data_IF_363062269727
#
_entry.id   IF_363062269727
#
_cell.length_a   1.000
_cell.length_b   1.000
_cell.length_c   1.000
_cell.angle_alpha   90.00
_cell.angle_beta   90.00
_cell.angle_gamma   90.00
#
_symmetry.space_group_name_H-M   'P 1'
#
loop_
_entity.id
_entity.type
_entity.pdbx_description
1 polymer ?
#
# COMPACT_ATOMS: atom_id res chain seq x y z
N UNK A 1 -42.78 21.64 9.61
CA UNK A 1 -41.14 21.08 10.35
C UNK A 1 -41.06 19.90 10.48
N UNK A 2 -40.60 18.75 9.75
CA UNK A 2 -40.74 17.63 9.93
C UNK A 2 -39.07 17.28 10.23
N UNK A 3 -38.42 16.23 10.80
CA UNK A 3 -37.34 16.13 11.44
C UNK A 3 -36.54 14.78 9.98
N UNK A 4 -35.61 15.21 9.80
CA UNK A 4 -34.50 14.00 9.07
C UNK A 4 -34.25 13.54 10.43
N UNK A 5 -34.28 12.40 10.14
CA UNK A 5 -33.54 10.41 11.07
C UNK A 5 -34.00 9.59 9.88
N UNK A 6 -32.54 8.93 9.37
CA UNK A 6 -31.28 9.09 9.71
C UNK A 6 -30.22 8.33 8.82
N UNK A 7 -29.41 9.70 9.17
CA UNK A 7 -28.15 8.55 8.47
C UNK A 7 -27.69 7.80 9.01
N UNK A 8 -27.11 6.68 8.60
CA UNK A 8 -26.11 5.63 8.88
C UNK A 8 -25.96 4.16 8.48
N UNK A 9 -25.77 4.01 7.13
CA UNK A 9 -25.26 2.77 6.81
C UNK A 9 -24.03 2.54 5.81
N UNK A 10 -23.28 3.52 6.53
CA UNK A 10 -21.71 3.57 6.32
C UNK A 10 -20.75 3.23 7.38
N UNK A 11 -20.35 1.63 7.08
CA UNK A 11 -19.38 0.98 7.79
C UNK A 11 -17.82 2.05 7.30
N UNK A 12 -16.97 1.56 8.55
CA UNK A 12 -15.55 2.05 8.08
C UNK A 12 -14.97 1.60 7.00
N UNK A 13 -15.38 0.08 6.45
CA UNK A 13 -14.72 -0.17 5.48
C UNK A 13 -14.97 0.08 3.58
N UNK A 14 -16.03 1.11 4.13
CA UNK A 14 -16.84 2.08 2.56
C UNK A 14 -15.92 2.92 2.38
N UNK A 15 -15.08 3.30 3.70
CA UNK A 15 -14.18 4.81 3.00
C UNK A 15 -13.11 4.83 2.65
N UNK A 16 -12.71 4.89 1.15
CA UNK A 16 -11.44 4.75 0.47
C UNK A 16 -10.58 5.99 0.86
N UNK A 17 -9.35 5.70 1.58
CA UNK A 17 -7.99 6.71 1.28
C UNK A 17 -7.50 6.48 0.01
N UNK A 18 -6.87 7.88 -0.41
CA UNK A 18 -5.67 7.07 -1.72
C UNK A 18 -4.07 6.73 -1.23
N UNK A 19 -4.08 7.20 0.10
CA UNK A 19 -2.63 5.97 0.92
C UNK A 19 -3.72 5.19 2.18
N UNK A 20 -3.52 4.09 2.22
CA UNK A 20 -3.71 3.54 3.93
C UNK A 20 -2.73 2.97 4.41
N UNK A 21 -2.63 3.33 5.95
CA UNK A 21 -1.63 2.83 6.45
C UNK A 21 -1.27 1.27 6.41
N UNK A 22 0.16 1.19 5.84
CA UNK A 22 0.16 -0.33 6.02
C UNK A 22 0.03 -1.06 6.75
N UNK A 23 0.84 -1.06 8.08
CA UNK A 23 0.16 -1.82 8.90
C UNK A 23 -1.09 -1.96 9.22
N UNK A 24 -2.10 -0.96 9.60
CA UNK A 24 -3.76 -0.83 9.78
C UNK A 24 -4.29 -2.19 8.42
N UNK A 25 -3.51 -1.63 7.44
CA UNK A 25 -4.62 -2.68 6.26
C UNK A 25 -3.94 -4.05 6.16
N UNK A 26 -2.95 -4.14 7.21
CA UNK A 26 -2.54 -6.14 7.25
C UNK A 26 -3.32 -6.31 9.07
N UNK A 27 -3.84 -5.52 9.56
CA UNK A 27 -4.80 -5.93 10.69
C UNK A 27 -6.41 -5.71 10.58
N UNK A 28 -6.69 -5.71 9.02
CA UNK A 28 -8.04 -5.56 8.80
C UNK A 28 -8.72 -3.94 9.44
N UNK A 29 -7.95 -2.84 9.16
CA UNK A 29 -8.29 -1.47 9.54
C UNK A 29 -7.82 -0.88 8.42
N UNK A 30 -8.89 0.24 7.94
CA UNK A 30 -8.79 0.81 7.24
C UNK A 30 -8.16 2.46 7.65
N UNK A 31 -6.92 2.57 7.59
CA UNK A 31 -7.06 4.06 8.71
C UNK A 31 -6.23 5.06 7.26
N UNK A 32 -6.52 6.36 7.34
CA UNK A 32 -5.71 6.75 6.55
C UNK A 32 -4.00 6.74 6.98
N UNK A 33 -3.31 7.24 5.94
CA UNK A 33 -1.96 6.90 5.91
C UNK A 33 -1.67 8.73 5.83
N UNK A 34 -1.01 8.95 7.22
CA UNK A 34 -0.01 10.79 7.10
C UNK A 34 0.97 10.79 6.92
N UNK A 35 1.88 9.89 6.64
CA UNK A 35 3.13 9.74 6.49
C UNK A 35 3.84 8.67 5.89
N UNK A 36 4.91 9.09 5.16
CA UNK A 36 5.77 8.38 4.23
C UNK A 36 7.34 7.78 4.89
N UNK A 37 7.66 6.71 5.24
CA UNK A 37 9.18 6.01 5.52
C UNK A 37 10.11 6.09 3.90
N UNK A 38 10.80 6.97 3.77
CA UNK A 38 11.61 6.62 2.71
C UNK A 38 12.36 5.48 2.54
N UNK A 39 13.17 4.93 3.57
CA UNK A 39 13.81 3.94 3.93
C UNK A 39 13.21 2.98 3.78
N UNK A 40 12.14 2.37 4.18
CA UNK A 40 10.96 1.55 4.03
C UNK A 40 10.08 1.25 2.82
N UNK A 41 10.27 2.63 2.36
CA UNK A 41 9.10 2.40 1.41
C UNK A 41 7.79 2.42 1.59
N UNK A 42 7.33 2.92 2.51
CA UNK A 42 5.61 2.47 3.40
C UNK A 42 5.21 3.78 3.81
N UNK A 43 4.00 3.28 4.08
CA UNK A 43 3.02 4.77 4.79
C UNK A 43 2.30 4.23 5.89
N UNK A 44 2.00 5.05 7.02
CA UNK A 44 1.91 5.08 8.07
C UNK A 44 1.02 6.27 8.55
N UNK A 45 0.10 6.07 9.65
CA UNK A 45 -0.74 7.08 9.91
C UNK A 45 0.35 7.14 11.20
N UNK A 46 0.03 8.10 12.02
CA UNK A 46 0.63 8.45 13.52
C UNK A 46 1.04 7.39 14.51
N UNK A 47 0.07 7.03 15.05
CA UNK A 47 0.22 5.98 15.91
C UNK A 47 1.01 4.23 15.35
N UNK A 48 1.29 4.56 13.82
CA UNK A 48 1.72 3.06 13.16
C UNK A 48 3.60 3.65 13.40
N UNK A 49 3.23 5.07 12.96
CA UNK A 49 5.10 5.82 12.35
C UNK A 49 5.77 5.55 13.84
N UNK A 50 4.58 6.06 15.40
CA UNK A 50 5.65 6.37 16.67
C UNK A 50 6.13 4.81 17.18
N UNK A 51 5.83 3.90 16.80
CA UNK A 51 6.06 2.48 16.87
C UNK A 51 7.77 2.13 16.00
N UNK A 52 6.67 2.35 14.89
CA UNK A 52 8.02 2.32 13.22
C UNK A 52 9.04 3.39 14.25
N UNK A 53 9.23 4.51 14.93
CA UNK A 53 10.35 5.25 15.00
C UNK A 53 11.15 5.12 16.02
N UNK A 54 9.99 3.93 17.10
CA UNK A 54 10.70 3.39 17.98
C UNK A 54 11.94 2.34 17.69
N UNK A 55 11.17 1.78 16.86
CA UNK A 55 12.69 0.30 16.20
C UNK A 55 13.51 0.98 15.29
N UNK A 56 12.91 1.94 14.50
CA UNK A 56 13.97 2.50 13.26
C UNK A 56 13.88 4.13 13.84
N UNK A 57 14.67 4.40 14.46
CA UNK A 57 15.31 5.88 14.95
C UNK A 57 15.70 6.62 14.13
N UNK A 58 16.59 6.33 12.80
CA UNK A 58 17.03 6.89 12.09
C UNK A 58 16.10 6.80 10.49
N UNK A 59 14.79 6.42 10.29
CA UNK A 59 14.66 6.47 8.91
C UNK A 59 14.32 7.36 8.85
N UNK A 60 14.38 8.12 7.75
CA UNK A 60 14.08 9.41 7.31
C UNK A 60 12.26 9.65 6.47
N UNK A 61 11.33 10.19 7.37
CA UNK A 61 10.05 10.21 7.16
C UNK A 61 9.68 11.56 6.71
N UNK A 62 8.49 11.86 5.61
CA UNK A 62 7.91 12.99 5.03
C UNK A 62 6.37 12.92 5.34
N UNK A 63 5.75 13.97 6.01
CA UNK A 63 3.95 14.22 5.82
C UNK A 63 3.57 13.88 4.76
N UNK A 64 2.06 13.86 4.91
CA UNK A 64 1.20 14.38 3.80
C UNK A 64 1.45 16.14 3.35
N UNK A 65 2.28 16.96 3.81
CA UNK A 65 2.15 18.40 3.14
C UNK A 65 2.87 17.52 2.02
N UNK A 66 4.16 17.03 2.19
CA UNK A 66 4.96 16.48 1.20
C UNK A 66 4.38 14.71 0.56
N UNK A 67 3.67 15.04 0.38
CA UNK A 67 2.52 13.86 -0.49
C UNK A 67 3.20 13.79 -1.97
N UNK A 68 3.16 14.80 -2.60
CA UNK A 68 3.92 14.59 -3.78
C UNK A 68 5.07 14.14 -4.22
N UNK A 69 5.98 14.12 -2.92
CA UNK A 69 7.66 13.41 -2.91
C UNK A 69 6.81 11.74 -2.66
N UNK A 70 6.04 11.37 -2.20
CA UNK A 70 5.72 9.75 -1.57
C UNK A 70 5.88 9.42 -3.11
N UNK A 71 6.74 8.29 -3.30
CA UNK A 71 6.53 7.74 -4.34
C UNK A 71 4.72 6.97 -5.34
N UNK A 72 4.62 8.15 -5.34
CA UNK A 72 3.00 8.04 -6.26
C UNK A 72 3.70 7.31 -7.32
N UNK A 73 3.81 6.40 -7.76
CA UNK A 73 4.39 5.72 -9.02
C UNK A 73 3.50 4.32 -8.97
N UNK A 74 2.62 4.87 -9.41
CA UNK A 74 1.60 3.57 -9.55
C UNK A 74 2.03 2.19 -8.44
N UNK A 75 0.99 2.18 -7.47
CA UNK A 75 0.81 1.07 -6.47
C UNK A 75 1.85 0.58 -5.49
N UNK A 76 1.24 0.38 -4.33
CA UNK A 76 1.38 -1.03 -3.72
C UNK A 76 0.24 -1.77 -4.45
N UNK A 77 0.30 -2.52 -5.64
CA UNK A 77 -0.07 -3.37 -6.59
C UNK A 77 -1.15 -4.17 -5.50
N UNK A 78 -1.88 -5.01 -5.72
CA UNK A 78 -2.27 -5.80 -4.30
C UNK A 78 -1.34 -7.01 -4.21
N UNK A 79 -1.14 -8.02 -3.15
CA UNK A 79 0.10 -8.62 -2.91
C UNK A 79 -0.11 -9.69 -3.96
N UNK A 80 -1.65 -10.06 -4.41
CA UNK A 80 -1.82 -11.00 -4.94
C UNK A 80 -1.09 -10.78 -6.76
N UNK A 81 -0.70 -9.47 -7.21
CA UNK A 81 -0.46 -8.05 -8.28
C UNK A 81 1.33 -8.47 -8.40
N UNK A 82 1.78 -8.78 -6.91
CA UNK A 82 3.16 -8.59 -6.65
C UNK A 82 3.93 -9.74 -6.98
N UNK A 83 5.19 -9.73 -7.94
CA UNK A 83 6.03 -11.01 -8.43
C UNK A 83 6.27 -11.51 -6.44
N UNK A 84 6.68 -12.74 -5.92
CA UNK A 84 6.66 -13.47 -5.58
C UNK A 84 8.54 -13.41 -4.91
N UNK A 85 9.00 -13.04 -6.16
CA UNK A 85 10.53 -13.17 -6.33
C UNK A 85 10.62 -11.56 -6.09
N UNK A 86 10.34 -10.74 -6.91
CA UNK A 86 10.54 -9.44 -7.17
C UNK A 86 9.74 -8.56 -6.77
N UNK A 87 9.51 -8.37 -5.26
CA UNK A 87 8.53 -7.39 -4.79
C UNK A 87 8.77 -5.95 -4.47
N UNK A 88 9.41 -5.38 -6.05
CA UNK A 88 9.57 -4.01 -6.66
C UNK A 88 8.94 -4.20 -7.76
N UNK A 89 7.64 -5.47 -8.03
CA UNK A 89 7.57 -5.65 -9.62
C UNK A 89 6.64 -6.10 -10.05
N UNK A 90 5.33 -5.35 -10.73
CA UNK A 90 4.17 -6.18 -10.98
C UNK A 90 4.33 -6.99 -11.77
N UNK A 91 3.10 -8.36 -11.30
CA UNK A 91 2.65 -9.16 -12.39
C UNK A 91 2.76 -8.35 -13.86
N UNK A 92 3.19 -9.00 -15.15
CA UNK A 92 2.57 -8.08 -15.98
C UNK A 92 2.75 -9.05 -17.49
N UNK A 93 2.88 -9.94 -17.14
CA UNK A 93 2.82 -11.10 -18.77
C UNK A 93 2.18 -12.41 -18.02
N UNK A 94 1.84 -12.88 -18.93
CA UNK A 94 1.29 -14.64 -19.18
C UNK A 94 2.54 -15.23 -19.60
N UNK A 95 2.65 -15.92 -19.14
CA UNK A 95 3.55 -17.23 -19.96
C UNK A 95 2.58 -18.81 -20.37
N UNK A 96 2.72 -18.76 -21.52
CA UNK A 96 2.08 -20.02 -21.80
C UNK A 96 2.47 -21.75 -21.64
N UNK A 97 4.05 -21.50 -21.23
CA UNK A 97 4.25 -22.59 -21.43
C UNK A 97 4.59 -23.08 -19.82
N UNK A 98 4.64 -22.40 -19.11
CA UNK A 98 4.62 -22.63 -17.50
C UNK A 98 3.22 -22.16 -16.85
N UNK A 99 1.86 -21.67 -18.12
CA UNK A 99 0.81 -21.12 -17.33
C UNK A 99 0.55 -20.54 -15.95
N UNK A 100 1.79 -18.98 -16.44
CA UNK A 100 1.58 -18.79 -14.83
C UNK A 100 1.52 -16.99 -15.39
N UNK A 101 1.57 -16.05 -14.56
CA UNK A 101 1.36 -14.94 -14.38
C UNK A 101 2.96 -14.21 -13.93
N UNK A 102 3.70 -13.66 -14.50
CA UNK A 102 4.79 -13.48 -14.28
C UNK A 102 5.28 -11.71 -14.22
N UNK A 103 6.11 -11.52 -13.66
CA UNK A 103 7.20 -10.04 -13.68
C UNK A 103 8.09 -10.08 -15.17
N UNK A 104 7.94 -9.02 -15.68
CA UNK A 104 8.99 -8.91 -16.95
C UNK A 104 10.53 -9.84 -16.80
N UNK A 105 10.68 -9.67 -15.31
CA UNK A 105 12.60 -10.20 -15.40
C UNK A 105 12.32 -11.64 -15.50
N UNK A 106 11.20 -11.90 -14.37
CA UNK A 106 10.78 -13.80 -14.40
C UNK A 106 11.19 -13.99 -15.85
N UNK A 107 10.11 -13.71 -16.64
CA UNK A 107 9.46 -14.16 -18.31
C UNK A 107 11.23 -14.28 -18.65
N UNK A 108 11.89 -13.61 -18.94
CA UNK A 108 12.86 -13.01 -19.25
C UNK A 108 13.87 -14.27 -18.79
N UNK A 109 14.12 -14.36 -17.30
CA UNK A 109 14.82 -15.11 -17.06
C UNK A 109 14.46 -17.48 -17.24
N UNK A 110 13.04 -17.37 -17.07
CA UNK A 110 12.72 -18.58 -17.22
C UNK A 110 12.62 -18.74 -19.06
N UNK A 111 12.15 -17.89 -19.83
CA UNK A 111 12.27 -17.94 -21.22
C UNK A 111 13.06 -17.59 -22.14
N UNK A 112 14.53 -18.17 -21.92
CA UNK A 112 15.57 -17.62 -22.85
C UNK A 112 15.50 -18.48 -24.19
#
# INVERSE_FOLDING_TARGET
MASNFESSIYRESDIFFDFSCYTCKGNDRNTEAEFYCKDCSMVYCGKCLEHHNFLYQKHATLDKKNISKWPVSDATFDVREQCQVHKDRKLEKFCEDHSELMCAVCHVYNHK
#
